data_IF_641486607667
#
_entry.id   IF_641486607667
#
_cell.length_a   1.000
_cell.length_b   1.000
_cell.length_c   1.000
_cell.angle_alpha   90.00
_cell.angle_beta   90.00
_cell.angle_gamma   90.00
#
_symmetry.space_group_name_H-M   'P 1'
#
loop_
_entity.id
_entity.type
_entity.pdbx_description
1 polymer ?
#
# COMPACT_ATOMS: atom_id res chain seq x y z
N UNK A 1 -13.91 5.65 32.06
CA UNK A 1 -13.60 6.94 31.29
C UNK A 1 -12.02 6.56 30.59
N UNK A 2 -11.92 6.26 29.29
CA UNK A 2 -10.32 6.06 28.90
C UNK A 2 -10.07 5.44 27.02
N UNK A 3 -11.53 5.42 26.38
CA UNK A 3 -11.46 5.11 25.17
C UNK A 3 -11.54 6.03 23.93
N UNK A 4 -11.01 7.30 24.38
CA UNK A 4 -11.09 8.01 23.65
C UNK A 4 -9.44 8.06 22.63
N UNK A 5 -8.05 8.36 23.42
CA UNK A 5 -7.26 7.81 22.13
C UNK A 5 -7.29 6.45 21.35
N UNK A 6 -7.55 5.25 21.24
CA UNK A 6 -7.69 4.44 20.40
C UNK A 6 -8.60 4.80 19.57
N UNK A 7 -9.77 5.44 19.41
CA UNK A 7 -10.25 6.28 18.36
C UNK A 7 -9.57 6.75 17.38
N UNK A 8 -8.67 8.08 18.16
CA UNK A 8 -7.85 9.07 17.76
C UNK A 8 -6.65 8.66 16.94
N UNK A 9 -6.15 7.61 17.59
CA UNK A 9 -4.86 6.52 16.87
C UNK A 9 -5.58 5.59 15.79
N UNK A 10 -6.74 5.03 15.65
CA UNK A 10 -7.27 4.54 14.49
C UNK A 10 -7.44 5.37 13.13
N UNK A 11 -7.93 6.63 13.24
CA UNK A 11 -8.20 7.83 12.60
C UNK A 11 -6.75 8.59 11.96
N UNK A 12 -5.84 7.99 12.92
CA UNK A 12 -3.98 8.06 11.73
C UNK A 12 -3.42 6.87 10.99
N UNK A 13 -3.61 5.95 11.61
CA UNK A 13 -3.34 4.82 11.01
C UNK A 13 -3.91 4.43 9.57
N UNK A 14 -5.20 4.57 9.41
CA UNK A 14 -5.77 4.14 8.14
C UNK A 14 -5.29 5.13 7.08
N UNK A 15 -4.79 6.70 7.03
CA UNK A 15 -4.71 6.78 5.72
C UNK A 15 -3.21 7.33 5.91
N UNK A 16 -2.51 7.09 7.44
CA UNK A 16 -1.01 6.41 6.95
C UNK A 16 -0.82 5.04 6.66
N UNK A 17 -1.46 4.33 6.45
CA UNK A 17 -1.68 2.85 5.69
C UNK A 17 -2.19 2.84 3.99
N UNK A 18 -3.15 4.07 3.83
CA UNK A 18 -3.56 4.22 2.40
C UNK A 18 -2.10 5.00 1.74
N UNK A 19 -1.37 5.96 2.47
CA UNK A 19 -0.35 6.42 1.86
C UNK A 19 0.44 5.06 1.76
N UNK A 20 0.76 4.19 2.23
CA UNK A 20 1.56 3.36 2.23
C UNK A 20 1.29 2.68 1.14
N UNK A 21 0.44 2.01 0.70
CA UNK A 21 0.16 1.00 -0.17
C UNK A 21 0.92 1.28 -1.61
N UNK A 22 0.37 2.42 -2.04
CA UNK A 22 1.14 2.62 -3.39
C UNK A 22 2.65 2.98 -3.71
N UNK A 23 3.44 3.04 -2.57
CA UNK A 23 4.81 3.21 -2.33
C UNK A 23 5.63 1.78 -2.76
N UNK A 24 4.47 0.79 -2.81
CA UNK A 24 5.33 -0.43 -3.60
C UNK A 24 6.17 -0.42 -4.81
N UNK A 25 5.00 0.50 -5.57
CA UNK A 25 5.39 1.02 -7.11
C UNK A 25 7.10 1.76 -7.07
N UNK A 26 6.90 2.99 -6.59
CA UNK A 26 7.72 4.08 -6.33
C UNK A 26 9.41 3.15 -5.71
N UNK A 27 9.24 2.02 -4.54
CA UNK A 27 10.37 1.33 -4.20
C UNK A 27 11.26 0.81 -5.13
N UNK A 28 11.02 0.36 -6.06
CA UNK A 28 11.71 -0.67 -6.90
C UNK A 28 12.81 -0.17 -7.75
N UNK A 29 13.81 -0.84 -8.12
CA UNK A 29 14.92 -0.69 -8.97
C UNK A 29 14.34 -0.79 -10.49
N UNK A 30 14.55 -0.38 -11.29
CA UNK A 30 14.35 -0.55 -13.10
C UNK A 30 15.15 -0.43 -13.84
N UNK A 31 15.67 -1.27 -14.97
CA UNK A 31 16.70 -1.24 -15.74
C UNK A 31 15.95 0.22 -16.33
N UNK A 32 17.33 1.07 -17.37
CA UNK A 32 16.72 1.48 -17.95
C UNK A 32 17.03 1.07 -19.86
N UNK A 33 16.06 0.99 -20.21
CA UNK A 33 15.45 0.25 -21.48
C UNK A 33 14.50 1.59 -21.89
N UNK A 34 15.28 2.37 -23.21
CA UNK A 34 14.26 3.37 -23.83
C UNK A 34 13.06 2.87 -24.01
N UNK A 35 12.12 3.62 -23.47
CA UNK A 35 10.94 3.52 -24.01
C UNK A 35 10.56 4.02 -25.33
N UNK A 36 9.69 3.43 -26.58
CA UNK A 36 9.33 4.61 -27.23
C UNK A 36 8.50 5.63 -27.20
N UNK A 37 8.68 6.71 -27.67
CA UNK A 37 8.22 7.70 -27.59
C UNK A 37 6.50 7.87 -27.50
N UNK A 38 5.81 7.45 -27.75
CA UNK A 38 4.82 6.73 -27.62
C UNK A 38 4.20 6.88 -26.17
N UNK A 39 4.56 6.52 -25.20
CA UNK A 39 4.43 6.17 -23.97
C UNK A 39 3.24 7.10 -23.11
N UNK A 40 2.91 7.13 -22.37
CA UNK A 40 2.50 8.57 -21.38
C UNK A 40 3.34 9.22 -20.61
N UNK A 41 3.94 9.79 -20.72
CA UNK A 41 5.18 10.70 -20.30
C UNK A 41 4.71 10.44 -18.67
N UNK A 42 3.73 10.57 -18.24
CA UNK A 42 3.81 11.54 -16.81
C UNK A 42 4.21 10.10 -15.58
N UNK A 43 4.49 8.85 -16.13
CA UNK A 43 4.98 8.07 -15.07
C UNK A 43 6.26 6.86 -15.66
N UNK A 44 6.33 7.16 -17.25
CA UNK A 44 7.48 6.35 -17.50
C UNK A 44 6.77 4.59 -17.64
N UNK A 45 5.27 4.56 -17.42
CA UNK A 45 4.70 3.17 -17.03
C UNK A 45 3.67 2.99 -18.03
N UNK A 46 3.83 2.15 -19.26
CA UNK A 46 2.86 1.63 -20.28
C UNK A 46 1.76 0.67 -19.30
N UNK A 47 0.55 1.55 -18.56
CA UNK A 47 -0.33 0.71 -17.87
C UNK A 47 -1.05 -0.98 -18.67
N UNK A 48 -1.31 -0.30 -20.33
CA UNK A 48 -1.44 -1.00 -21.44
C UNK A 48 -0.82 -2.64 -21.28
N UNK A 49 0.56 -2.48 -21.30
CA UNK A 49 0.89 -3.82 -21.13
C UNK A 49 1.83 -4.33 -19.84
N UNK A 50 1.70 -3.28 -18.38
CA UNK A 50 1.90 -3.61 -17.21
C UNK A 50 1.07 -5.37 -16.96
N UNK A 51 2.50 -6.11 -16.10
CA UNK A 51 2.43 -7.21 -15.54
C UNK A 51 3.07 -7.61 -14.85
N UNK A 52 2.29 -8.14 -13.85
CA UNK A 52 3.47 -9.30 -12.52
C UNK A 52 3.72 -10.26 -13.57
N UNK A 53 5.56 -10.64 -12.82
CA UNK A 53 6.32 -11.46 -13.20
C UNK A 53 6.39 -12.41 -12.22
N UNK A 54 6.63 -11.73 -11.47
CA UNK A 54 7.18 -12.77 -10.01
C UNK A 54 7.24 -12.33 -9.08
N UNK A 55 6.19 -13.33 -7.01
CA UNK A 55 6.11 -12.10 -6.31
C UNK A 55 6.98 -13.24 -5.16
N UNK A 56 8.21 -12.83 -4.63
CA UNK A 56 9.11 -13.81 -4.17
C UNK A 56 8.03 -13.13 -2.16
N UNK A 57 7.77 -14.01 -2.04
CA UNK A 57 7.45 -14.10 -0.28
C UNK A 57 8.28 -14.19 0.60
N UNK A 58 9.50 -14.57 0.45
CA UNK A 58 10.41 -14.81 1.47
C UNK A 58 11.58 -13.71 1.57
N UNK A 59 11.92 -13.13 0.22
CA UNK A 59 12.26 -11.42 0.32
C UNK A 59 11.16 -10.35 0.26
N UNK A 60 9.72 -10.61 0.34
CA UNK A 60 9.18 -9.89 0.15
C UNK A 60 9.38 -8.53 -0.78
N UNK A 61 9.63 -9.20 -2.03
CA UNK A 61 9.99 -8.57 -3.53
C UNK A 61 8.63 -8.88 -4.80
N UNK A 62 8.42 -8.08 -5.28
CA UNK A 62 7.49 -8.08 -6.54
C UNK A 62 8.54 -7.76 -7.78
N UNK A 63 8.84 -8.87 -8.63
CA UNK A 63 9.28 -8.50 -9.93
C UNK A 63 7.72 -8.02 -10.92
N UNK A 64 8.08 -6.66 -11.34
CA UNK A 64 6.78 -6.80 -12.40
C UNK A 64 7.53 -5.71 -13.83
N UNK A 65 6.70 -5.60 -14.83
CA UNK A 65 7.02 -5.46 -16.18
C UNK A 65 6.04 -3.92 -15.89
N UNK A 66 6.47 -2.66 -16.45
CA UNK A 66 6.58 -1.80 -16.16
C UNK A 66 5.75 -1.33 -17.93
N UNK A 67 5.95 -2.28 -19.05
CA UNK A 67 5.41 -2.06 -20.17
C UNK A 67 6.54 -1.61 -21.27
N UNK A 68 8.09 -1.04 -20.44
CA UNK A 68 9.55 -1.32 -21.05
C UNK A 68 10.26 -1.94 -20.28
N UNK A 69 10.26 -1.45 -19.07
CA UNK A 69 11.26 -2.09 -18.19
C UNK A 69 10.96 -3.41 -17.15
N UNK A 70 11.98 -4.08 -16.83
CA UNK A 70 11.76 -4.69 -15.76
C UNK A 70 12.18 -3.79 -14.20
N UNK A 71 10.92 -4.35 -13.32
CA UNK A 71 10.82 -3.44 -12.23
C UNK A 71 10.87 -4.18 -11.19
N UNK A 72 11.83 -4.27 -9.92
CA UNK A 72 11.85 -4.92 -9.06
C UNK A 72 11.36 -3.76 -7.95
N UNK A 73 10.22 -4.18 -7.45
CA UNK A 73 9.74 -3.52 -5.77
C UNK A 73 9.32 -4.58 -4.58
N UNK A 74 10.17 -3.75 -3.65
CA UNK A 74 9.66 -4.13 -2.64
C UNK A 74 8.43 -4.12 -1.74
N UNK A 75 7.63 -5.08 -1.16
CA UNK A 75 6.35 -5.33 -0.98
C UNK A 75 6.01 -4.76 0.65
N UNK A 76 7.44 -4.56 1.30
CA UNK A 76 7.17 -4.24 2.55
C UNK A 76 6.26 -2.69 3.11
N UNK A 77 6.71 -1.88 2.35
CA UNK A 77 5.54 -0.56 2.61
C UNK A 77 4.47 -1.02 2.39
N UNK A 78 3.93 -1.83 1.33
CA UNK A 78 2.05 -2.14 0.94
C UNK A 78 1.80 -2.91 2.14
N UNK A 79 2.54 -4.03 2.84
CA UNK A 79 2.17 -5.08 3.48
C UNK A 79 2.16 -4.44 5.00
N UNK A 80 2.71 -3.15 5.60
CA UNK A 80 3.03 -2.59 6.47
C UNK A 80 1.98 -1.22 6.58
N UNK A 81 1.15 -0.85 5.24
CA UNK A 81 0.06 -0.02 5.26
C UNK A 81 -1.02 -1.13 5.08
N UNK A 82 -1.16 -1.83 4.82
CA UNK A 82 -2.38 -3.01 4.80
C UNK A 82 -2.76 -3.27 6.48
N UNK A 83 -1.24 -3.21 7.66
CA UNK A 83 -1.67 -3.94 8.23
C UNK A 83 -1.97 -3.19 9.57
N UNK A 84 -1.27 -1.43 8.98
CA UNK A 84 -2.17 -0.15 9.67
C UNK A 84 -3.20 -0.06 9.26
N UNK A 85 -3.72 -0.39 8.50
CA UNK A 85 -5.28 0.05 8.20
C UNK A 85 -6.19 -1.00 8.92
N UNK A 86 -5.53 -2.47 8.61
CA UNK A 86 -6.47 -3.38 9.51
C UNK A 86 -6.01 -3.27 10.67
N UNK A 87 -5.12 -2.72 11.74
CA UNK A 87 -5.41 -2.29 13.09
C UNK A 87 -6.03 -0.64 13.30
N UNK A 88 -6.15 0.07 12.92
CA UNK A 88 -6.85 1.03 12.73
C UNK A 88 -8.24 0.94 12.20
N UNK A 89 -8.72 -0.26 11.52
CA UNK A 89 -10.12 -0.24 11.66
C UNK A 89 -10.78 -0.99 12.86
N UNK A 90 -9.83 -1.98 12.90
CA UNK A 90 -9.83 -2.76 14.61
C UNK A 90 -10.18 -2.26 15.82
N UNK A 91 -9.24 -1.01 16.05
CA UNK A 91 -9.05 0.43 17.07
C UNK A 91 -10.36 0.93 16.42
N UNK A 92 -10.88 1.48 15.58
CA UNK A 92 -11.89 2.39 15.28
C UNK A 92 -13.63 1.51 15.94
N UNK A 93 -13.78 0.28 15.63
CA UNK A 93 -14.97 -0.77 15.33
C UNK A 93 -14.51 -1.26 17.22
N UNK A 94 -13.96 -1.08 17.36
CA UNK A 94 -14.34 -1.53 19.17
C UNK A 94 -14.26 -0.53 19.98
N UNK A 95 -13.56 0.56 19.36
CA UNK A 95 -14.62 2.01 20.31
C UNK A 95 -15.50 2.23 19.90
N UNK A 96 -16.56 1.92 19.02
CA UNK A 96 -17.89 1.80 18.42
C UNK A 96 -18.58 0.85 19.59
N UNK A 97 -18.46 0.16 19.32
CA UNK A 97 -18.68 -1.34 20.03
C UNK A 97 -19.32 -0.50 21.73
N UNK A 98 -18.03 -0.76 22.00
CA UNK A 98 -18.14 0.29 23.74
C UNK A 98 -18.89 1.53 24.11
N UNK A 99 -19.41 1.79 23.40
CA UNK A 99 -20.18 3.11 23.69
C UNK A 99 -21.94 2.89 23.53
N UNK A 100 -22.12 1.14 22.25
CA UNK A 100 -23.37 0.64 22.38
C UNK A 100 -23.99 0.54 23.88
N UNK A 101 -22.82 -0.15 24.54
CA UNK A 101 -22.58 -1.17 25.80
C UNK A 101 -23.34 -0.15 26.94
N UNK A 102 -22.79 1.17 26.85
CA UNK A 102 -22.77 1.73 27.73
C UNK A 102 -23.72 2.86 27.54
N UNK A 103 -24.78 2.47 26.80
CA UNK A 103 -26.59 2.89 26.74
C UNK A 103 -27.61 2.56 26.76
N UNK A 104 -27.03 1.22 27.18
CA UNK A 104 -28.49 0.39 27.49
C UNK A 104 -28.04 -0.15 29.18
#
# INVERSE_FOLDING_TARGET
MSSLPSRRIGFILVPLGVVLLPLTIFTGSGTLGACPESAPDFLGIDFSQARILDLQVATMSLSWYDGCNWRSSWLVPSVLGFVLIAIGLVLIGRSMNQQHTDTV
#
